data_IF_273682767799
#
_entry.id   IF_273682767799
#
_cell.length_a   1.000
_cell.length_b   1.000
_cell.length_c   1.000
_cell.angle_alpha   90.00
_cell.angle_beta   90.00
_cell.angle_gamma   90.00
#
_symmetry.space_group_name_H-M   'P 1'
#
loop_
_entity.id
_entity.type
_entity.pdbx_description
1 polymer ?
#
# COMPACT_ATOMS: atom_id res chain seq x y z
N UNK A 1 4.64 -8.24 2.23
CA UNK A 1 5.55 -7.04 2.39
C UNK A 1 4.49 -6.95 4.13
N UNK A 2 5.68 -6.69 4.69
CA UNK A 2 5.63 -6.48 6.09
C UNK A 2 6.01 -4.60 6.72
N UNK A 3 5.63 -3.78 7.28
CA UNK A 3 6.04 -2.26 7.68
C UNK A 3 6.54 -2.60 9.26
N UNK A 4 7.84 -2.56 9.47
CA UNK A 4 8.36 -2.53 11.38
C UNK A 4 8.20 -1.04 11.50
N UNK A 5 7.49 -0.91 12.43
CA UNK A 5 6.96 0.50 13.25
C UNK A 5 7.27 0.37 14.49
N UNK A 6 8.35 1.50 14.96
CA UNK A 6 8.33 1.81 15.84
C UNK A 6 7.07 2.63 16.69
N UNK A 7 6.18 2.60 17.76
CA UNK A 7 5.15 2.94 18.21
C UNK A 7 5.82 4.82 19.03
N UNK A 8 4.90 6.04 18.06
CA UNK A 8 5.03 7.18 18.62
C UNK A 8 4.19 8.06 19.31
N UNK A 9 2.89 6.71 19.50
CA UNK A 9 1.70 7.52 20.49
C UNK A 9 0.73 6.52 20.15
N UNK A 10 -0.45 6.42 20.46
CA UNK A 10 -1.84 5.61 20.87
C UNK A 10 -2.55 6.48 21.64
N UNK A 11 -3.62 6.25 21.18
CA UNK A 11 -5.20 7.47 22.20
C UNK A 11 -6.37 6.29 22.45
N UNK A 12 -6.37 6.02 23.55
CA UNK A 12 -7.46 4.83 24.22
C UNK A 12 -8.54 5.02 23.53
N UNK A 13 -9.31 6.84 23.40
CA UNK A 13 -10.60 7.08 23.60
C UNK A 13 -10.56 7.33 22.08
N UNK A 14 -9.70 7.07 21.26
CA UNK A 14 -9.95 7.42 19.67
C UNK A 14 -9.43 6.16 19.19
N UNK A 15 -8.80 5.29 19.57
CA UNK A 15 -8.29 4.44 19.04
C UNK A 15 -6.92 4.82 18.09
N UNK A 16 -6.37 6.08 17.90
CA UNK A 16 -5.25 6.08 17.12
C UNK A 16 -4.24 5.82 17.39
N UNK A 17 -3.54 5.28 16.23
CA UNK A 17 -2.30 4.72 16.48
C UNK A 17 -1.21 5.45 15.26
N UNK A 18 -0.03 5.73 15.72
CA UNK A 18 1.20 6.38 14.96
C UNK A 18 2.55 6.00 15.78
N UNK A 19 3.08 5.19 14.47
CA UNK A 19 3.82 4.40 14.34
C UNK A 19 5.23 5.11 12.88
N UNK A 20 6.35 5.10 13.63
CA UNK A 20 7.67 5.36 12.62
C UNK A 20 7.84 4.05 12.10
N UNK A 21 7.84 4.25 10.39
CA UNK A 21 8.29 2.91 9.99
C UNK A 21 9.68 3.22 9.94
N UNK A 22 10.43 2.00 10.72
CA UNK A 22 11.60 2.01 10.65
C UNK A 22 12.18 1.02 9.89
N UNK A 23 11.81 -0.09 9.48
CA UNK A 23 12.05 -0.96 8.33
C UNK A 23 10.88 -1.50 7.48
N UNK A 24 11.45 -2.12 6.07
CA UNK A 24 10.35 -2.62 5.69
C UNK A 24 10.80 -3.95 4.94
N UNK A 25 9.90 -5.18 4.85
CA UNK A 25 10.40 -6.60 4.45
C UNK A 25 9.31 -6.90 2.98
N UNK A 26 9.88 -7.09 2.28
CA UNK A 26 9.38 -8.37 1.13
C UNK A 26 9.57 -9.42 0.64
N UNK A 27 9.07 -10.23 0.55
CA UNK A 27 9.03 -11.03 -0.18
C UNK A 27 9.63 -11.17 -1.60
N UNK A 28 10.59 -12.10 -1.84
CA UNK A 28 11.29 -11.33 -3.20
C UNK A 28 10.59 -11.59 -4.72
N UNK A 29 9.54 -12.82 -4.22
CA UNK A 29 8.44 -12.95 -5.34
C UNK A 29 7.68 -12.16 -5.53
N UNK A 30 7.26 -11.47 -4.89
CA UNK A 30 6.43 -9.61 -5.30
C UNK A 30 7.45 -8.35 -5.30
N UNK A 31 9.02 -8.82 -5.83
CA UNK A 31 9.75 -7.63 -6.96
C UNK A 31 9.48 -7.62 -7.98
N UNK A 32 9.15 -6.48 -8.90
CA UNK A 32 9.67 -6.48 -9.94
C UNK A 32 10.96 -6.13 -10.52
N UNK A 33 11.15 -6.05 -11.55
CA UNK A 33 12.72 -6.20 -12.16
C UNK A 33 13.54 -5.04 -12.00
N UNK A 34 12.65 -4.26 -10.99
CA UNK A 34 14.06 -2.37 -10.84
C UNK A 34 13.63 -2.72 -9.70
N UNK A 35 13.52 -4.19 -8.50
CA UNK A 35 13.74 -4.29 -7.30
C UNK A 35 12.94 -4.00 -6.75
N UNK A 36 11.93 -3.00 -7.12
CA UNK A 36 10.64 -2.02 -6.32
C UNK A 36 9.37 -3.59 -6.34
N UNK A 37 8.60 -2.67 -5.61
CA UNK A 37 7.53 -3.70 -5.34
C UNK A 37 6.62 -3.67 -6.55
N UNK A 38 6.00 -5.12 -6.72
CA UNK A 38 5.02 -5.11 -8.16
C UNK A 38 3.91 -5.14 -7.75
N UNK A 39 3.10 -4.65 -7.51
CA UNK A 39 1.52 -4.24 -7.08
C UNK A 39 0.95 -5.74 -7.89
N UNK A 40 1.18 -5.51 -8.85
CA UNK A 40 0.35 -7.01 -9.31
C UNK A 40 1.27 -8.37 -9.05
N UNK A 41 2.05 -8.27 -8.40
CA UNK A 41 2.24 -9.57 -7.64
C UNK A 41 1.90 -9.67 -6.24
N UNK A 42 2.34 -8.07 -5.77
CA UNK A 42 2.06 -8.12 -4.40
C UNK A 42 0.34 -8.37 -3.87
N UNK A 43 -0.72 -8.38 -5.16
CA UNK A 43 -1.95 -8.58 -4.83
C UNK A 43 -2.81 -8.17 -3.36
N UNK A 44 -3.12 -7.11 -3.27
CA UNK A 44 -2.99 -6.43 -2.26
C UNK A 44 -4.34 -6.37 -2.09
N UNK A 45 -5.40 -6.56 -1.19
CA UNK A 45 -7.25 -6.41 -0.97
C UNK A 45 -7.44 -5.04 -0.40
N UNK A 46 -8.94 -4.82 -0.95
CA UNK A 46 -9.57 -3.67 -0.31
C UNK A 46 -10.35 -3.66 0.32
N UNK A 47 -10.88 -3.56 1.33
CA UNK A 47 -12.03 -3.55 1.98
C UNK A 47 -12.78 -2.41 1.64
N UNK A 48 -13.97 -3.12 1.14
CA UNK A 48 -15.35 -2.64 0.74
C UNK A 48 -16.17 -2.12 2.04
N UNK A 49 -16.40 -1.21 2.89
CA UNK A 49 -16.94 -0.74 3.95
C UNK A 49 -18.52 -0.33 3.29
N UNK A 50 -18.99 -0.86 2.19
CA UNK A 50 -20.52 -0.48 2.25
C UNK A 50 -21.43 -2.04 2.02
N UNK A 51 -20.20 -2.87 1.14
CA UNK A 51 -20.83 -4.18 0.87
C UNK A 51 -20.23 -4.93 1.78
N UNK A 52 -19.31 -4.85 3.05
CA UNK A 52 -18.90 -5.65 3.97
C UNK A 52 -17.95 -6.98 3.11
N UNK A 53 -16.84 -6.36 1.96
CA UNK A 53 -16.74 -7.42 1.06
C UNK A 53 -15.15 -7.17 1.03
N UNK A 54 -14.06 -8.12 0.54
CA UNK A 54 -12.67 -7.88 0.31
C UNK A 54 -12.62 -8.05 -1.47
N UNK A 55 -11.97 -7.07 -1.93
CA UNK A 55 -11.41 -7.25 -3.32
C UNK A 55 -10.12 -7.32 -3.39
N UNK A 56 -9.79 -7.80 -4.88
CA UNK A 56 -8.05 -7.95 -5.41
C UNK A 56 -7.62 -6.03 -5.61
N UNK A 57 -6.98 -5.66 -5.86
CA UNK A 57 -6.51 -4.96 -6.65
C UNK A 57 -6.69 -4.94 -8.22
N UNK A 58 -6.86 -3.92 -8.89
CA UNK A 58 -6.78 -4.42 -10.23
C UNK A 58 -6.14 -3.45 -10.86
N UNK A 59 -5.77 -3.48 -12.15
CA UNK A 59 -4.89 -3.12 -12.69
C UNK A 59 -4.35 -1.76 -12.52
N UNK A 60 -2.59 -1.65 -13.60
CA UNK A 60 -2.58 -0.56 -13.32
C UNK A 60 -3.60 0.30 -14.54
N UNK A 61 -3.92 1.65 -14.36
CA UNK A 61 -5.04 2.30 -15.14
C UNK A 61 -4.41 3.42 -15.66
N UNK A 62 -2.62 3.95 -15.38
CA UNK A 62 -1.96 4.88 -15.43
C UNK A 62 -0.96 5.68 -15.24
N UNK A 63 -0.16 6.83 -15.40
CA UNK A 63 1.28 6.75 -14.49
C UNK A 63 0.76 8.22 -13.90
N UNK A 64 1.09 8.50 -12.50
CA UNK A 64 0.84 9.26 -11.85
C UNK A 64 2.10 10.12 -11.71
N UNK A 65 1.89 11.72 -12.08
CA UNK A 65 2.93 12.50 -12.33
C UNK A 65 3.03 12.78 -13.73
N UNK A 66 2.79 11.96 -14.56
CA UNK A 66 3.48 11.79 -16.40
C UNK A 66 2.01 11.90 -17.13
N UNK A 67 1.18 11.28 -16.96
CA UNK A 67 -0.29 11.14 -17.89
C UNK A 67 -0.83 12.02 -18.15
N UNK A 68 -0.94 13.08 -16.93
CA UNK A 68 -1.63 14.64 -16.81
C UNK A 68 -1.27 15.25 -18.06
N UNK A 69 0.09 15.37 -17.87
CA UNK A 69 1.17 16.49 -18.78
C UNK A 69 0.97 16.64 -20.32
N UNK A 70 0.02 15.68 -20.89
CA UNK A 70 -0.16 15.94 -22.01
C UNK A 70 -1.69 16.42 -22.14
N UNK A 71 -2.29 16.73 -21.36
CA UNK A 71 -3.40 17.08 -21.00
C UNK A 71 -3.21 18.91 -21.02
N UNK A 72 -2.19 19.17 -21.35
CA UNK A 72 -1.51 20.86 -20.85
C UNK A 72 -1.28 21.34 -22.42
#
# INVERSE_FOLDING_TARGET
>A
MTLECRLISYDPETHYMFGEVVNVSADEAILGEDGNIDIAKLRPIIFDGIHAAYHVIGEKVGNAFADGAQLK
#
